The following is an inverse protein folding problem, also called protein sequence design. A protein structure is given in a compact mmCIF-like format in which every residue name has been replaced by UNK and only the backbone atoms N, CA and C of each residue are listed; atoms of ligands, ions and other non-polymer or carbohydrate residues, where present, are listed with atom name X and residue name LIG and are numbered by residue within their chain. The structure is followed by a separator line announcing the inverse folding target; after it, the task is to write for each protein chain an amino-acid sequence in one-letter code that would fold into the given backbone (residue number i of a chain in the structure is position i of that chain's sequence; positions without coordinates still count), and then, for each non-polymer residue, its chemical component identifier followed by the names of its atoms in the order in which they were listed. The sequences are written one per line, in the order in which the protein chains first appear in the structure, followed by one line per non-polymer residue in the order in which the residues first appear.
data_IF_853557051924
#
_entry.id   IF_853557051924
#
_cell.length_a   1.000
_cell.length_b   1.000
_cell.length_c   1.000
_cell.angle_alpha   90.00
_cell.angle_beta   90.00
_cell.angle_gamma   90.00
#
_symmetry.space_group_name_H-M   'P 1'
#
loop_
_entity.id
_entity.type
_entity.pdbx_description
1 polymer ?
#
# COMPACT_ATOMS: atom_id res chain seq x y z
N UNK A 1 -3.59 22.93 -12.22
CA UNK A 1 -2.93 23.13 -11.09
C UNK A 1 -1.06 22.94 -11.84
N UNK A 2 -0.63 23.78 -11.94
CA UNK A 2 0.45 23.38 -12.96
C UNK A 2 1.94 23.43 -12.18
N UNK A 3 2.57 22.36 -12.35
CA UNK A 3 3.55 21.53 -11.46
C UNK A 3 4.51 22.03 -12.59
N UNK A 4 5.41 23.18 -12.46
CA UNK A 4 6.70 23.20 -13.05
C UNK A 4 7.62 22.13 -12.94
N UNK A 5 7.60 21.37 -14.13
CA UNK A 5 8.72 20.53 -14.20
C UNK A 5 9.82 21.67 -14.65
N UNK A 6 10.44 21.79 -13.26
CA UNK A 6 12.03 22.99 -13.33
C UNK A 6 13.11 21.29 -13.65
N UNK A 7 13.87 22.07 -14.72
CA UNK A 7 15.16 21.93 -15.42
C UNK A 7 15.92 20.57 -13.78
N UNK A 8 15.67 19.95 -13.31
CA UNK A 8 16.79 19.62 -12.08
C UNK A 8 18.58 19.38 -12.56
N UNK A 9 18.76 20.26 -12.22
CA UNK A 9 20.27 20.48 -12.33
C UNK A 9 20.93 18.91 -12.25
N UNK A 10 20.34 18.34 -10.87
CA UNK A 10 21.10 16.86 -10.03
C UNK A 10 21.22 15.90 -11.99
N UNK A 11 20.35 16.63 -12.63
CA UNK A 11 20.32 15.12 -13.98
C UNK A 11 21.22 15.33 -14.58
N UNK A 12 21.74 16.53 -14.56
CA UNK A 12 23.08 16.66 -15.35
C UNK A 12 24.84 16.61 -14.57
N UNK A 13 24.17 16.05 -13.80
CA UNK A 13 25.77 15.06 -12.54
C UNK A 13 25.96 13.77 -13.71
N UNK A 14 27.24 13.56 -14.30
CA UNK A 14 27.11 12.75 -14.95
C UNK A 14 27.15 11.01 -14.44
N UNK A 15 27.02 10.99 -13.29
CA UNK A 15 27.17 10.18 -11.99
C UNK A 15 26.24 10.13 -11.44
N UNK A 16 24.96 10.41 -11.50
CA UNK A 16 23.24 11.07 -10.66
C UNK A 16 22.52 10.21 -11.52
N UNK A 17 22.60 9.10 -11.44
CA UNK A 17 21.22 8.36 -11.91
C UNK A 17 19.58 8.50 -10.62
N UNK A 18 18.91 9.53 -11.02
CA UNK A 18 18.08 9.99 -10.35
C UNK A 18 17.04 8.37 -9.65
N UNK A 19 17.02 7.49 -10.38
CA UNK A 19 16.28 6.02 -10.53
C UNK A 19 16.96 5.53 -9.80
N UNK A 20 18.46 5.92 -9.33
CA UNK A 20 19.17 4.56 -8.16
C UNK A 20 19.80 5.31 -7.21
N UNK A 21 19.83 7.14 -7.42
CA UNK A 21 20.39 7.96 -6.18
C UNK A 21 19.36 8.37 -5.01
N UNK A 22 18.30 7.88 -5.10
CA UNK A 22 17.07 8.28 -4.12
C UNK A 22 16.46 6.43 -3.53
N UNK A 23 17.14 6.44 -2.36
CA UNK A 23 16.22 5.33 -1.83
C UNK A 23 14.70 5.06 -1.89
N UNK A 24 14.39 4.09 -2.39
CA UNK A 24 12.90 4.03 -2.55
C UNK A 24 12.10 3.76 -1.08
N UNK A 25 11.86 4.65 -0.84
CA UNK A 25 10.87 5.05 0.55
C UNK A 25 9.61 4.27 0.73
N UNK A 26 9.70 2.92 1.15
CA UNK A 26 8.80 1.99 1.25
C UNK A 26 7.69 2.50 2.81
N UNK A 27 7.82 3.24 3.44
CA UNK A 27 7.03 3.65 4.68
C UNK A 27 6.11 4.72 4.07
N UNK A 28 6.86 5.93 3.37
CA UNK A 28 6.09 6.95 2.65
C UNK A 28 4.79 6.80 1.58
N UNK A 29 6.04 5.35 0.40
CA UNK A 29 5.21 5.58 -0.81
C UNK A 29 4.22 4.25 -0.29
N UNK A 30 4.35 3.06 -0.33
CA UNK A 30 4.18 2.08 0.00
C UNK A 30 2.47 2.33 0.73
N UNK A 31 3.10 2.36 2.16
CA UNK A 31 2.31 2.44 3.66
C UNK A 31 1.33 3.94 3.29
N UNK A 32 1.82 4.55 3.86
CA UNK A 32 1.33 5.69 3.84
C UNK A 32 0.30 6.15 2.19
N UNK A 33 1.16 5.98 1.13
CA UNK A 33 0.71 6.83 0.00
C UNK A 33 -0.85 5.45 -0.61
N UNK A 34 0.05 3.94 -1.14
CA UNK A 34 -0.90 3.33 -1.31
C UNK A 34 -2.13 2.75 -0.65
N UNK A 35 -1.19 2.38 0.45
CA UNK A 35 -2.12 1.27 1.43
C UNK A 35 -2.73 2.02 2.39
N UNK A 36 -2.20 3.18 2.71
CA UNK A 36 -3.65 4.34 3.02
C UNK A 36 -4.58 4.33 2.01
N UNK A 37 -4.22 4.94 0.71
CA UNK A 37 -5.46 4.99 0.47
C UNK A 37 -6.57 4.06 -0.17
N UNK A 38 -5.86 3.11 -0.28
CA UNK A 38 -6.72 1.49 0.27
C UNK A 38 -7.74 1.42 1.16
N UNK A 39 -7.46 2.18 2.37
CA UNK A 39 -8.09 1.71 3.41
C UNK A 39 -9.14 2.75 3.45
N UNK A 40 -8.65 4.06 2.73
CA UNK A 40 -9.95 5.34 2.92
C UNK A 40 -10.78 4.87 1.88
N UNK A 41 -10.60 3.71 0.66
CA UNK A 41 -11.52 3.44 0.26
C UNK A 41 -12.45 2.25 0.81
N UNK A 42 -11.74 1.23 0.97
CA UNK A 42 -12.70 0.56 1.54
C UNK A 42 -13.45 1.04 3.43
N UNK A 43 -12.96 1.78 3.66
CA UNK A 43 -13.88 2.52 5.49
C UNK A 43 -14.14 3.71 4.96
N UNK A 44 -13.76 4.70 4.22
CA UNK A 44 -14.80 5.67 4.27
C UNK A 44 -16.03 5.48 3.66
N UNK A 45 -17.31 6.23 4.05
CA UNK A 45 -18.60 6.40 4.19
C UNK A 45 -19.01 7.02 2.91
N UNK A 46 -18.17 7.58 1.92
CA UNK A 46 -18.88 8.22 1.07
C UNK A 46 -18.71 6.98 -0.44
N UNK A 47 -17.85 5.62 0.01
CA UNK A 47 -17.65 4.64 -0.95
C UNK A 47 -18.88 3.34 -0.41
N UNK A 48 -19.07 4.04 0.72
CA UNK A 48 -20.43 2.67 1.05
C UNK A 48 -20.98 1.75 0.46
N UNK A 49 -21.39 2.47 -0.82
CA UNK A 49 -22.19 1.72 -1.63
C UNK A 49 -21.16 0.77 -3.21
N UNK A 50 -20.30 1.41 -3.04
CA UNK A 50 -19.11 0.37 -3.84
C UNK A 50 -19.08 -1.18 -3.49
N UNK A 51 -18.53 -2.30 -4.93
CA UNK A 51 -18.18 -2.85 -4.39
C UNK A 51 -17.02 -3.43 -3.33
N UNK A 52 -16.27 -2.76 -3.18
CA UNK A 52 -14.64 -2.93 -2.99
C UNK A 52 -14.86 -2.65 -1.18
N UNK A 53 -16.03 -1.72 -0.85
CA UNK A 53 -16.88 -1.49 0.61
C UNK A 53 -16.19 -1.96 1.88
N UNK A 54 -15.66 -1.99 2.63
CA UNK A 54 -15.77 -2.58 3.72
C UNK A 54 -16.46 -2.12 5.26
N UNK A 55 -16.81 -1.00 4.91
CA UNK A 55 -17.22 -0.35 6.45
C UNK A 55 -18.75 -0.46 7.34
N UNK A 56 -19.13 -1.16 6.46
CA UNK A 56 -20.46 -2.07 7.72
C UNK A 56 -19.99 -3.48 8.53
N UNK A 57 -18.13 -3.51 7.64
CA UNK A 57 -17.90 -4.94 8.24
C UNK A 57 -16.40 -4.23 9.04
N UNK A 58 -16.49 -2.78 9.30
CA UNK A 58 -14.87 -2.60 10.26
C UNK A 58 -15.05 -3.24 11.46
N UNK A 59 -16.34 -3.14 12.18
CA UNK A 59 -15.63 -3.57 13.46
C UNK A 59 -15.45 -5.02 13.39
N UNK A 60 -15.82 -6.30 12.69
CA UNK A 60 -15.52 -7.45 12.70
C UNK A 60 -14.12 -7.50 12.15
N UNK A 61 -13.61 -6.79 11.37
CA UNK A 61 -12.48 -6.70 11.01
C UNK A 61 -11.40 -6.54 12.01
N UNK A 62 -11.67 -5.21 12.70
CA UNK A 62 -10.67 -5.12 13.62
C UNK A 62 -11.11 -6.24 14.94
N UNK A 63 -12.00 -6.48 14.85
CA UNK A 63 -12.00 -7.82 16.19
C UNK A 63 -11.13 -8.72 15.65
N UNK A 64 -11.29 -8.83 14.46
CA UNK A 64 -10.21 -10.00 13.68
C UNK A 64 -8.83 -9.63 13.74
N UNK A 65 -8.29 -8.38 13.14
CA UNK A 65 -6.98 -8.22 14.11
C UNK A 65 -6.64 -8.07 15.02
N UNK A 66 -7.35 -7.61 16.06
CA UNK A 66 -6.78 -7.57 17.46
C UNK A 66 -6.12 -9.35 18.08
N UNK A 67 -7.23 -10.23 17.76
CA UNK A 67 -7.03 -11.78 17.78
C UNK A 67 -5.84 -12.16 17.43
N UNK A 68 -5.43 -11.44 15.85
CA UNK A 68 -3.69 -11.80 15.35
C UNK A 68 -2.99 -11.64 16.76
N UNK A 69 -1.96 -12.28 16.70
CA UNK A 69 -1.29 -12.09 17.56
C UNK A 69 0.76 -11.21 16.51
N UNK A 70 0.25 -10.61 16.79
CA UNK A 70 1.58 -9.15 15.91
C UNK A 70 2.90 -9.90 16.75
N UNK A 71 4.20 -10.12 15.99
CA UNK A 71 4.88 -10.54 16.58
C UNK A 71 5.27 -9.03 17.45
N UNK A 72 5.84 -9.05 18.91
CA UNK A 72 5.77 -8.47 19.74
C UNK A 72 7.15 -7.52 19.51
N UNK A 73 7.82 -8.36 18.74
CA UNK A 73 9.57 -8.31 18.45
C UNK A 73 9.68 -7.20 17.68
N UNK A 74 8.54 -7.19 16.51
CA UNK A 74 8.52 -6.38 15.40
C UNK A 74 7.80 -5.43 15.05
N UNK A 75 6.19 -5.41 16.03
CA UNK A 75 5.00 -4.43 15.76
C UNK A 75 4.51 -4.65 17.19
N UNK A 76 3.83 -3.25 17.16
CA UNK A 76 2.85 -3.25 18.37
C UNK A 76 1.58 -3.40 17.33
N UNK A 77 0.57 -4.33 18.15
CA UNK A 77 -0.80 -4.32 17.98
C UNK A 77 -1.15 -2.63 17.36
N UNK A 78 -1.67 -2.56 16.22
CA UNK A 78 -2.18 -1.33 15.16
C UNK A 78 -3.67 -1.08 16.39
N UNK A 79 -3.47 0.71 16.79
CA UNK A 79 -4.88 1.04 17.17
C UNK A 79 -6.28 0.57 16.32
N UNK A 80 -7.18 0.55 16.92
CA UNK A 80 -8.64 0.32 15.99
C UNK A 80 -8.57 0.58 14.92
N UNK A 81 -9.38 0.15 13.86
CA UNK A 81 -9.10 0.37 11.91
C UNK A 81 -10.46 1.69 12.45
N UNK A 82 -10.91 1.95 13.29
CA UNK A 82 -11.78 3.06 13.41
C UNK A 82 -10.76 4.29 12.89
N UNK A 83 -10.07 4.78 13.51
CA UNK A 83 -9.11 5.82 13.44
C UNK A 83 -7.79 4.98 12.43
N UNK A 84 -7.72 4.48 11.63
CA UNK A 84 -6.86 4.29 10.63
C UNK A 84 -6.40 5.34 9.73
N UNK A 85 -7.01 6.94 9.78
CA UNK A 85 -6.79 8.03 9.24
C UNK A 85 -5.17 8.62 10.10
N UNK A 86 -5.40 7.90 11.14
CA UNK A 86 -4.30 8.51 12.41
C UNK A 86 -3.11 7.85 12.43
N UNK A 87 -3.13 6.09 11.87
CA UNK A 87 -2.37 5.05 11.87
C UNK A 87 -0.65 5.88 11.29
N UNK A 88 0.00 5.32 11.90
CA UNK A 88 1.60 5.71 11.92
C UNK A 88 1.82 5.26 10.48
N UNK A 89 3.20 4.96 9.71
CA UNK A 89 3.42 3.50 8.86
C UNK A 89 3.81 2.75 9.36
N UNK A 90 4.95 2.52 10.43
CA UNK A 90 4.38 1.53 11.34
C UNK A 90 3.41 0.41 11.06
N UNK A 91 2.29 1.55 11.87
CA UNK A 91 0.71 0.48 12.08
C UNK A 91 0.23 0.06 10.46
N UNK A 92 0.37 0.92 9.85
CA UNK A 92 -0.11 0.62 8.44
C UNK A 92 0.63 -0.52 7.90
N UNK A 93 2.22 -0.74 8.10
CA UNK A 93 2.96 -1.78 7.48
C UNK A 93 2.26 -3.14 8.59
N UNK A 94 2.56 -2.85 9.44
CA UNK A 94 1.94 -4.23 10.53
C UNK A 94 0.52 -4.87 9.90
N UNK A 95 -0.37 -3.58 9.74
CA UNK A 95 -1.92 -4.11 9.13
C UNK A 95 -2.09 -4.89 8.02
N UNK A 96 -0.99 -4.04 7.12
CA UNK A 96 -0.89 -5.00 6.27
C UNK A 96 -0.13 -6.05 5.94
N UNK A 97 0.90 -6.19 6.27
CA UNK A 97 1.60 -7.51 6.26
C UNK A 97 0.79 -8.65 7.12
N UNK A 98 0.46 -8.28 8.23
CA UNK A 98 -0.30 -9.71 9.30
C UNK A 98 -1.83 -9.36 9.08
N UNK A 99 -2.34 -8.20 8.43
CA UNK A 99 -4.14 -8.44 8.46
C UNK A 99 -4.63 -8.65 7.61
N UNK A 100 -3.86 -9.37 6.01
CA UNK A 100 -4.33 -9.81 5.26
C UNK A 100 -5.60 -10.46 4.64
N UNK A 101 -5.03 -12.02 6.22
CA UNK A 101 -6.27 -12.56 6.71
C UNK A 101 -7.56 -11.77 6.93
N UNK A 102 -7.64 -11.22 7.51
CA UNK A 102 -8.75 -10.57 8.26
C UNK A 102 -9.41 -10.01 6.83
N UNK A 103 -8.79 -9.10 6.40
CA UNK A 103 -9.36 -8.27 5.18
C UNK A 103 -10.25 -9.17 4.15
N UNK A 104 -9.17 -10.38 3.90
CA UNK A 104 -9.57 -11.37 2.53
C UNK A 104 -11.05 -12.19 2.91
N UNK A 105 -11.44 -12.64 4.15
CA UNK A 105 -12.62 -12.90 4.24
C UNK A 105 -13.71 -12.25 4.19
N UNK A 106 -13.82 -10.74 3.48
CA UNK A 106 -14.22 -9.97 3.70
C UNK A 106 -14.56 -9.28 1.88
N UNK A 107 -13.36 -9.41 1.86
CA UNK A 107 -13.18 -8.66 0.29
C UNK A 107 -13.53 -9.65 -0.95
N UNK A 108 -14.75 -9.59 -1.59
CA UNK A 108 -14.53 -10.21 -3.08
C UNK A 108 -13.00 -10.41 -3.57
N UNK A 109 -12.95 -11.90 -4.40
CA UNK A 109 -11.69 -12.30 -4.57
C UNK A 109 -10.69 -11.36 -5.56
N UNK A 110 -11.38 -10.57 -6.38
CA UNK A 110 -10.47 -9.80 -7.16
C UNK A 110 -9.92 -8.62 -6.49
N UNK A 111 -10.58 -7.68 -5.44
CA UNK A 111 -9.70 -6.94 -4.30
C UNK A 111 -8.80 -7.74 -3.46
N UNK A 112 -9.16 -8.93 -2.95
CA UNK A 112 -8.19 -9.78 -2.48
C UNK A 112 -6.78 -9.90 -3.09
N UNK A 113 -7.09 -11.03 -4.22
CA UNK A 113 -5.69 -10.89 -5.60
C UNK A 113 -4.72 -9.49 -5.28
N UNK A 114 -5.64 -8.48 -5.75
CA UNK A 114 -5.05 -7.26 -5.61
C UNK A 114 -4.33 -6.37 -4.87
N UNK A 115 -4.77 -6.77 -3.64
CA UNK A 115 -4.16 -6.60 -1.99
C UNK A 115 -2.36 -7.46 -2.21
N UNK A 116 -3.00 -8.92 -2.10
CA UNK A 116 -1.75 -9.71 -2.54
C UNK A 116 -0.68 -9.00 -3.02
N UNK A 117 -1.07 -8.92 -4.34
CA UNK A 117 0.03 -7.90 -4.84
C UNK A 117 0.92 -7.13 -3.99
N UNK A 118 0.22 -6.28 -3.28
CA UNK A 118 0.63 -4.97 -2.36
C UNK A 118 1.52 -5.65 -1.02
N UNK A 119 0.85 -6.90 -0.50
CA UNK A 119 1.87 -7.65 0.63
C UNK A 119 2.49 -7.66 0.17
N UNK A 120 2.88 -8.60 -0.77
CA UNK A 120 4.14 -9.33 -1.57
C UNK A 120 5.31 -8.41 -1.91
N UNK A 121 5.02 -7.53 -2.67
CA UNK A 121 5.69 -6.18 -2.94
C UNK A 121 6.62 -5.68 -1.66
N UNK A 122 5.56 -5.35 -0.59
CA UNK A 122 5.74 -5.16 0.91
C UNK A 122 6.88 -5.97 1.70
N UNK A 123 6.82 -7.30 1.02
CA UNK A 123 8.11 -8.16 1.58
C UNK A 123 8.70 -8.43 1.38
N UNK A 124 8.65 -7.88 -0.12
CA UNK A 124 9.97 -8.30 -1.09
C UNK A 124 11.09 -7.00 -1.09
N UNK A 125 10.20 -5.49 -0.68
CA UNK A 125 10.80 -4.10 -0.53
C UNK A 125 11.64 -4.26 0.81
N UNK A 126 10.89 -5.40 1.60
CA UNK A 126 11.66 -5.61 3.37
C UNK A 126 12.72 -6.39 3.17
N UNK A 127 12.98 -7.12 2.28
CA UNK A 127 13.84 -8.08 2.24
C UNK A 127 15.45 -7.30 2.35
N UNK A 128 16.50 -7.75 3.45
CA UNK A 128 17.68 -6.75 3.69
C UNK A 128 18.49 -6.93 1.92
N UNK A 129 18.81 -8.22 1.53
CA UNK A 129 19.41 -8.32 0.19
C UNK A 129 18.30 -8.17 -1.07
N UNK A 130 18.69 -7.23 -2.13
CA UNK A 130 17.84 -7.25 -3.07
C UNK A 130 19.07 -7.78 -4.24
N UNK A 131 18.54 -8.89 -4.97
CA UNK A 131 19.14 -9.39 -6.37
C UNK A 131 18.60 -8.89 -7.48
N UNK A 132 19.52 -8.55 -8.37
CA UNK A 132 18.79 -7.97 -9.58
C UNK A 132 17.76 -8.11 -10.26
N UNK A 133 17.88 -9.89 -9.96
CA UNK A 133 16.38 -10.58 -10.10
C UNK A 133 15.03 -10.21 -9.30
N UNK A 134 15.08 -9.82 -7.86
CA UNK A 134 14.41 -9.34 -6.94
C UNK A 134 14.04 -7.73 -7.73
N UNK A 135 14.84 -7.16 -7.38
CA UNK A 135 14.47 -6.23 -8.04
C UNK A 135 13.43 -5.67 -9.96
N UNK A 136 13.85 -6.77 -10.63
CA UNK A 136 13.26 -7.23 -11.56
C UNK A 136 11.43 -7.48 -10.89
N UNK A 137 11.66 -8.55 -9.87
CA UNK A 137 10.17 -9.11 -9.32
C UNK A 137 9.61 -7.92 -9.11
N UNK A 138 10.11 -7.36 -8.11
CA UNK A 138 9.40 -5.90 -7.54
C UNK A 138 8.60 -4.97 -8.62
N UNK A 139 9.36 -4.56 -9.67
CA UNK A 139 8.97 -3.46 -10.56
C UNK A 139 7.61 -4.15 -11.32
N UNK A 140 7.50 -5.36 -11.66
CA UNK A 140 7.05 -6.63 -12.33
C UNK A 140 5.39 -6.56 -11.38
N UNK A 141 5.76 -6.58 -10.17
CA UNK A 141 4.68 -6.71 -9.30
C UNK A 141 3.78 -5.13 -9.31
N UNK A 142 4.75 -4.37 -8.67
CA UNK A 142 4.48 -2.76 -8.77
C UNK A 142 3.78 -2.36 -10.16
N UNK A 143 4.28 -2.73 -11.53
CA UNK A 143 3.27 -2.44 -12.44
C UNK A 143 1.96 -2.82 -12.39
N UNK A 144 2.21 -4.47 -12.71
CA UNK A 144 0.73 -5.28 -12.77
C UNK A 144 0.12 -4.49 -11.46
N UNK A 145 0.27 -3.94 -10.51
CA UNK A 145 -0.58 -3.12 -9.43
C UNK A 145 -1.43 -2.50 -9.61
N UNK A 146 -0.21 -1.33 -10.64
CA UNK A 146 -0.76 0.12 -10.59
C UNK A 146 -1.64 -0.44 -12.36
N UNK A 147 -1.53 -1.30 -12.64
CA UNK A 147 -2.14 -1.28 -14.07
C UNK A 147 -3.83 -1.41 -13.51
N UNK A 148 -3.80 -3.20 -12.50
CA UNK A 148 -5.18 -3.24 -12.15
C UNK A 148 -6.02 -2.08 -10.95
N UNK A 149 -5.47 -1.33 -10.97
CA UNK A 149 -5.57 0.08 -9.93
C UNK A 149 -7.10 0.24 -10.48
N UNK A 150 -6.91 0.97 -11.61
CA UNK A 150 -8.17 1.79 -12.09
C UNK A 150 -9.27 0.94 -12.80
N UNK A 151 -8.91 -0.45 -13.19
CA UNK A 151 -9.90 -1.49 -13.66
C UNK A 151 -10.76 -1.89 -12.23
N UNK A 152 -10.15 -1.96 -10.77
CA UNK A 152 -10.48 -2.31 -10.17
C UNK A 152 -11.32 -1.14 -9.23
N UNK A 153 -11.12 0.34 -9.09
CA UNK A 153 -11.58 1.17 -8.04
C UNK A 153 -12.07 2.33 -8.93
N UNK A 154 -11.51 2.14 -10.48
CA UNK A 154 -12.36 2.89 -11.07
C UNK A 154 -11.16 4.49 -11.23
N UNK A 155 -10.83 5.08 -12.33
CA UNK A 155 -9.81 5.90 -12.94
C UNK A 155 -10.12 7.65 -11.80
N UNK A 156 -11.20 7.69 -11.67
CA UNK A 156 -11.15 8.72 -10.20
C UNK A 156 -10.19 8.45 -9.00
N UNK A 157 -9.83 7.28 -8.83
CA UNK A 157 -9.45 6.43 -7.58
C UNK A 157 -8.12 6.15 -8.14
N UNK A 158 -7.76 6.44 -8.73
CA UNK A 158 -6.32 6.73 -9.36
C UNK A 158 -4.99 7.81 -9.26
N UNK A 159 -5.16 8.09 -7.87
CA UNK A 159 -3.85 8.91 -7.47
C UNK A 159 -2.67 8.76 -7.84
N UNK A 160 -2.02 10.27 -7.52
CA UNK A 160 -0.63 9.98 -7.87
C UNK A 160 0.01 8.77 -6.71
N UNK A 161 -0.25 9.21 -5.70
CA UNK A 161 0.04 7.85 -4.49
C UNK A 161 0.39 6.53 -4.78
N UNK A 162 -0.43 6.13 -5.62
CA UNK A 162 -0.60 4.97 -7.05
C UNK A 162 0.56 4.62 -7.47
N UNK A 163 1.19 5.20 -8.13
CA UNK A 163 1.63 5.66 -9.07
C UNK A 163 3.52 5.78 -8.75
N UNK A 164 3.62 5.88 -7.61
CA UNK A 164 4.85 6.41 -6.55
C UNK A 164 5.14 4.58 -6.00
N UNK A 165 4.94 3.80 -6.10
CA UNK A 165 5.00 2.55 -6.00
C UNK A 165 6.12 1.44 -6.35
#
# INVERSE_FOLDING_TARGET
MYGHLGECHLRSLRYFDIGQSFAFDTLHNLYRGTFMRLLELWFDTQYRNQPWSLISKIGLIDVSLSIHKFPSTICRTPRTLLKYNDFKASELRCTLLFGFASFSMYLPHKYCRHLLLLVVLAHLCESKSTSSDQTLNIKRLANEFIYQFPLLYGDRQNVISIHTI
#
